data_IF_608331481887
#
_entry.id   IF_608331481887
#
_cell.length_a   1.000
_cell.length_b   1.000
_cell.length_c   1.000
_cell.angle_alpha   90.00
_cell.angle_beta   90.00
_cell.angle_gamma   90.00
#
_symmetry.space_group_name_H-M   'P 1'
#
loop_
_entity.id
_entity.type
_entity.pdbx_description
1 polymer ?
#
# COMPACT_ATOMS: atom_id res chain seq x y z
N UNK A 1 6.12 20.78 31.27
CA UNK A 1 5.83 22.62 31.16
C UNK A 1 5.04 22.97 29.72
N UNK A 2 4.47 23.70 30.08
CA UNK A 2 3.54 24.14 28.69
C UNK A 2 4.16 23.93 27.06
N UNK A 3 5.41 24.31 27.24
CA UNK A 3 6.53 23.52 26.18
C UNK A 3 6.49 22.69 25.75
N UNK A 4 6.89 21.34 26.72
CA UNK A 4 6.38 20.39 26.42
C UNK A 4 4.75 19.69 25.63
N UNK A 5 4.41 20.34 26.25
CA UNK A 5 2.56 19.91 25.40
C UNK A 5 2.26 20.66 24.22
N UNK A 6 3.08 22.05 23.95
CA UNK A 6 2.97 22.35 22.75
C UNK A 6 4.23 21.97 21.79
N UNK A 7 4.84 21.49 22.17
CA UNK A 7 5.88 19.98 20.97
C UNK A 7 5.09 19.14 21.23
N UNK A 8 4.30 18.25 21.74
CA UNK A 8 3.21 16.97 21.92
C UNK A 8 2.74 17.40 20.65
N UNK A 9 1.89 18.54 20.82
CA UNK A 9 0.58 19.00 20.09
C UNK A 9 1.15 19.22 18.48
N UNK A 10 2.20 19.65 18.28
CA UNK A 10 2.71 20.29 17.01
C UNK A 10 2.92 18.76 16.06
N UNK A 11 3.75 18.10 16.56
CA UNK A 11 4.38 16.56 16.00
C UNK A 11 2.81 15.40 16.03
N UNK A 12 1.92 15.83 15.90
CA UNK A 12 0.78 14.32 16.18
C UNK A 12 0.68 14.30 14.70
N UNK A 13 0.99 13.31 14.24
CA UNK A 13 -0.06 12.45 13.02
C UNK A 13 -1.33 12.01 12.98
N UNK A 14 -1.86 12.58 11.69
CA UNK A 14 -3.19 11.97 11.70
C UNK A 14 -3.40 10.66 11.20
N UNK A 15 -4.04 9.96 11.36
CA UNK A 15 -3.93 8.93 10.29
C UNK A 15 -5.50 9.10 9.86
N UNK A 16 -5.54 8.45 8.58
CA UNK A 16 -7.15 8.50 7.76
C UNK A 16 -7.53 7.47 8.17
N UNK A 17 -9.17 7.15 8.44
CA UNK A 17 -9.79 6.19 9.13
C UNK A 17 -9.12 4.83 8.85
N UNK A 18 -8.91 4.41 7.72
CA UNK A 18 -9.08 3.13 7.00
C UNK A 18 -7.26 3.02 7.42
N UNK A 19 -6.41 4.22 7.72
CA UNK A 19 -4.92 3.38 8.23
C UNK A 19 -4.59 3.62 9.77
N UNK A 20 -6.05 3.50 10.45
CA UNK A 20 -5.69 4.37 11.66
C UNK A 20 -4.65 2.79 12.25
N UNK A 21 -5.14 1.68 11.94
CA UNK A 21 -4.43 0.20 12.78
C UNK A 21 -2.98 0.33 12.03
N UNK A 22 -3.07 0.05 10.80
CA UNK A 22 -1.45 -0.78 10.50
C UNK A 22 -0.34 0.54 10.18
N UNK A 23 -0.50 1.65 10.54
CA UNK A 23 0.40 2.79 9.81
C UNK A 23 0.94 2.99 11.31
N UNK A 24 0.39 3.04 12.54
CA UNK A 24 0.94 3.27 13.68
C UNK A 24 2.07 2.13 13.89
N UNK A 25 1.84 0.86 13.45
CA UNK A 25 2.75 -0.54 13.19
C UNK A 25 4.06 -0.11 12.98
N UNK A 26 3.56 0.45 11.18
CA UNK A 26 4.51 0.30 10.07
C UNK A 26 5.40 1.54 11.01
N UNK A 27 5.08 2.78 11.21
CA UNK A 27 5.55 3.75 11.83
C UNK A 27 6.34 3.57 12.64
N UNK A 28 6.17 2.80 13.50
CA UNK A 28 7.30 1.84 14.66
C UNK A 28 7.85 1.21 14.15
N UNK A 29 8.35 0.25 12.81
CA UNK A 29 8.80 -0.61 12.79
C UNK A 29 10.16 0.20 11.69
N UNK A 30 9.76 1.42 11.22
CA UNK A 30 10.72 2.21 10.57
C UNK A 30 11.83 3.19 11.59
N UNK A 31 10.97 3.13 12.62
CA UNK A 31 11.79 4.00 13.72
C UNK A 31 12.98 2.85 14.65
N UNK A 32 11.80 1.69 14.43
CA UNK A 32 12.62 0.76 15.32
C UNK A 32 14.30 0.00 14.23
N UNK A 33 13.76 0.25 12.82
CA UNK A 33 15.27 -0.22 11.88
C UNK A 33 15.97 1.00 12.04
N UNK A 34 15.45 2.10 11.93
CA UNK A 34 16.37 2.74 11.97
C UNK A 34 17.27 3.01 13.00
N UNK A 35 16.81 2.67 14.50
CA UNK A 35 17.33 3.22 15.64
C UNK A 35 18.31 1.60 15.85
N UNK A 36 18.27 0.53 15.57
CA UNK A 36 18.62 -0.67 15.78
C UNK A 36 20.27 -0.70 15.14
N UNK A 37 20.05 -0.16 13.82
CA UNK A 37 21.64 -0.79 12.78
C UNK A 37 20.88 -2.34 12.94
N UNK A 38 20.52 -3.13 13.17
CA UNK A 38 20.34 -4.35 12.98
C UNK A 38 19.76 -4.84 11.07
N UNK A 39 20.80 -5.38 10.22
CA UNK A 39 19.68 -5.83 8.87
C UNK A 39 18.68 -6.94 9.11
N UNK A 40 18.71 -7.47 10.22
CA UNK A 40 17.56 -8.49 10.54
C UNK A 40 17.16 -8.32 11.78
N UNK A 41 16.29 -7.19 12.01
CA UNK A 41 15.93 -6.12 13.10
C UNK A 41 14.80 -8.02 13.95
N UNK A 42 14.61 -7.64 14.88
CA UNK A 42 14.04 -8.29 16.04
C UNK A 42 12.22 -7.74 16.15
N UNK A 43 11.71 -8.31 16.30
CA UNK A 43 10.41 -7.84 16.06
C UNK A 43 9.44 -6.95 17.31
N UNK A 44 10.00 -5.81 17.33
CA UNK A 44 9.63 -4.77 18.57
C UNK A 44 8.37 -4.74 19.51
N UNK A 45 7.38 -5.51 18.86
CA UNK A 45 6.28 -5.12 19.97
C UNK A 45 5.98 -6.65 20.65
N UNK A 46 7.13 -7.63 20.51
CA UNK A 46 6.96 -8.77 21.55
C UNK A 46 8.52 -8.54 22.07
N UNK A 47 7.82 -8.96 23.65
CA UNK A 47 9.12 -9.07 24.37
C UNK A 47 9.75 -10.11 24.26
N UNK A 48 11.26 -10.28 24.06
CA UNK A 48 12.04 -11.86 24.08
C UNK A 48 12.75 -11.47 22.69
N UNK A 49 13.12 -12.54 22.07
CA UNK A 49 13.54 -12.74 21.19
C UNK A 49 13.63 -13.41 20.08
N UNK A 50 12.05 -12.67 19.59
CA UNK A 50 11.18 -13.25 18.81
C UNK A 50 11.86 -12.04 17.64
N UNK A 51 12.19 -13.47 15.85
CA UNK A 51 12.19 -12.61 14.79
C UNK A 51 11.53 -12.36 14.33
N UNK A 52 11.49 -11.06 13.22
CA UNK A 52 10.84 -10.35 12.52
C UNK A 52 9.97 -11.04 11.33
N UNK A 53 8.95 -11.75 12.12
CA UNK A 53 8.35 -12.44 10.76
C UNK A 53 7.31 -11.77 10.19
N UNK A 54 7.65 -10.34 9.63
CA UNK A 54 7.00 -9.87 8.90
C UNK A 54 7.38 -9.31 7.56
N UNK A 55 6.64 -8.78 6.38
CA UNK A 55 7.09 -8.42 5.36
C UNK A 55 7.87 -6.80 5.26
N UNK A 56 9.15 -7.05 5.96
CA UNK A 56 10.05 -5.68 6.28
C UNK A 56 10.50 -4.87 5.40
N UNK A 57 10.74 -5.51 4.57
CA UNK A 57 11.87 -4.51 3.15
C UNK A 57 11.08 -3.00 2.79
N UNK A 58 10.27 -3.19 2.95
CA UNK A 58 9.71 -1.38 2.65
C UNK A 58 10.15 -0.90 3.89
N UNK A 59 9.75 -0.98 5.23
CA UNK A 59 9.86 -0.59 6.14
C UNK A 59 11.74 -0.16 6.36
N UNK A 60 12.75 -1.01 5.68
CA UNK A 60 14.08 -0.84 5.57
C UNK A 60 14.29 0.20 4.60
N UNK A 61 13.86 0.34 3.62
CA UNK A 61 13.91 1.07 2.64
C UNK A 61 13.47 2.71 3.15
N UNK A 62 12.33 2.91 3.77
CA UNK A 62 11.69 4.10 4.99
C UNK A 62 12.93 4.50 5.73
N UNK A 63 13.62 3.01 6.55
CA UNK A 63 13.93 3.84 7.83
C UNK A 63 15.37 4.07 7.00
N UNK A 64 16.17 3.89 6.30
CA UNK A 64 17.30 4.81 5.48
C UNK A 64 17.18 6.27 5.17
N UNK A 65 15.74 6.34 4.74
CA UNK A 65 15.94 8.31 4.81
C UNK A 65 15.76 8.81 6.29
N UNK A 66 15.06 7.81 7.50
CA UNK A 66 15.22 8.34 8.50
C UNK A 66 16.62 8.64 9.11
N UNK A 67 17.55 7.53 8.75
CA UNK A 67 18.80 7.73 8.94
C UNK A 67 19.64 8.44 8.64
N UNK A 68 19.47 9.28 7.22
CA UNK A 68 19.79 10.62 6.27
C UNK A 68 19.01 11.81 6.54
N UNK A 69 18.36 11.77 7.97
CA UNK A 69 17.48 13.00 8.37
C UNK A 69 16.29 13.34 7.91
N UNK A 70 15.71 12.45 6.91
CA UNK A 70 14.17 12.99 6.58
C UNK A 70 13.55 12.43 8.00
N UNK A 71 12.58 13.01 8.23
CA UNK A 71 11.41 13.38 8.98
C UNK A 71 10.65 12.18 9.24
N UNK A 72 9.76 12.08 9.83
CA UNK A 72 9.19 10.47 10.11
C UNK A 72 8.49 10.06 8.76
N UNK A 73 7.56 11.41 8.18
CA UNK A 73 6.39 11.34 7.56
C UNK A 73 6.64 11.61 6.22
N UNK A 74 7.86 12.15 5.99
CA UNK A 74 8.59 12.33 4.63
C UNK A 74 9.13 10.87 4.47
N UNK A 75 9.75 10.18 5.20
CA UNK A 75 10.46 9.17 5.06
C UNK A 75 9.68 7.78 4.86
N UNK A 76 8.53 8.10 5.20
CA UNK A 76 7.29 7.00 4.63
C UNK A 76 6.18 7.30 3.53
N UNK A 77 6.48 8.29 3.06
CA UNK A 77 5.84 8.38 2.12
C UNK A 77 6.36 8.55 0.66
N UNK A 78 7.77 9.38 1.12
CA UNK A 78 8.98 8.93 -0.39
C UNK A 78 9.04 7.80 -1.41
N UNK A 79 8.83 6.67 -0.42
CA UNK A 79 8.91 5.70 -1.56
C UNK A 79 7.81 5.18 -2.11
N UNK A 80 6.18 5.47 -0.82
CA UNK A 80 5.30 5.22 -1.91
C UNK A 80 4.97 5.51 -3.11
N UNK A 81 5.68 7.14 -3.20
CA UNK A 81 5.37 7.34 -4.66
C UNK A 81 5.65 6.53 -5.56
N UNK A 82 6.89 6.36 -6.12
CA UNK A 82 7.40 5.94 -7.24
C UNK A 82 6.87 4.32 -6.84
N UNK A 83 6.74 3.76 -5.70
CA UNK A 83 5.73 2.58 -5.83
C UNK A 83 4.29 2.64 -6.67
N UNK A 84 3.71 3.66 -6.28
CA UNK A 84 2.63 3.83 -6.83
C UNK A 84 2.33 3.86 -8.23
N UNK A 85 3.15 4.88 -8.61
CA UNK A 85 3.19 5.35 -10.40
C UNK A 85 4.01 3.96 -11.02
N UNK A 86 4.80 2.70 -10.19
CA UNK A 86 5.26 1.99 -11.12
C UNK A 86 3.75 1.06 -10.96
N UNK A 87 3.24 0.70 -10.18
CA UNK A 87 2.04 -0.47 -9.71
C UNK A 87 0.86 -0.11 -10.95
N UNK A 88 0.80 1.52 -11.05
CA UNK A 88 -0.71 2.12 -11.74
C UNK A 88 0.08 2.10 -13.32
N UNK A 89 1.51 2.38 -13.63
CA UNK A 89 2.13 2.04 -14.95
C UNK A 89 2.11 0.69 -15.49
N UNK A 90 2.06 -0.74 -14.67
CA UNK A 90 2.34 -1.43 -14.87
C UNK A 90 1.00 -2.22 -15.50
N UNK A 91 0.20 -1.79 -14.23
CA UNK A 91 -1.36 -2.48 -14.18
C UNK A 91 -1.81 -1.87 -15.90
N UNK A 92 -1.68 -0.68 -16.30
CA UNK A 92 -2.27 0.19 -17.64
C UNK A 92 -1.47 -0.78 -18.38
N UNK A 93 -0.44 -0.86 -18.50
CA UNK A 93 0.37 -1.26 -19.47
C UNK A 93 -0.47 -3.52 -19.95
N UNK A 94 -0.34 -4.01 -18.81
CA UNK A 94 -0.69 -4.85 -18.76
C UNK A 94 -2.51 -5.13 -19.33
N UNK A 95 -3.32 -4.55 -18.74
CA UNK A 95 -4.36 -4.03 -19.12
C UNK A 95 -4.35 -3.50 -20.57
N UNK A 96 -3.53 -3.15 -21.22
CA UNK A 96 -3.56 -2.55 -22.62
C UNK A 96 -3.41 -3.93 -23.48
N UNK A 97 -2.14 -4.59 -22.77
CA UNK A 97 -1.47 -5.76 -23.77
C UNK A 97 -2.96 -6.89 -23.68
N UNK A 98 -3.66 -7.06 -22.77
CA UNK A 98 -4.75 -8.30 -22.53
C UNK A 98 -6.12 -7.81 -23.62
N UNK A 99 -6.15 -5.99 -23.44
CA UNK A 99 -7.49 -5.72 -24.39
C UNK A 99 -7.24 -5.25 -25.42
N UNK A 100 -6.10 -5.08 -26.10
CA UNK A 100 -5.01 -4.40 -27.21
C UNK A 100 -5.61 -2.91 -27.58
N UNK A 101 -6.28 -1.98 -26.50
CA UNK A 101 -6.92 -0.98 -26.44
C UNK A 101 -7.02 -0.10 -25.55
N UNK A 102 -6.39 1.13 -25.73
CA UNK A 102 -6.03 1.90 -24.89
C UNK A 102 -7.45 2.73 -23.77
N UNK A 103 -8.57 2.91 -25.03
CA UNK A 103 -9.74 2.75 -24.00
C UNK A 103 -10.18 1.96 -23.13
N UNK A 104 -10.03 0.80 -23.65
CA UNK A 104 -10.67 -0.84 -22.49
C UNK A 104 -9.30 -1.07 -21.50
N UNK A 105 -7.94 -0.64 -21.59
CA UNK A 105 -7.30 -0.48 -20.73
C UNK A 105 -7.34 0.76 -19.83
N UNK A 106 -7.92 1.94 -20.13
CA UNK A 106 -8.33 2.99 -19.07
C UNK A 106 -9.33 2.28 -18.75
N UNK A 107 -10.22 2.07 -19.34
CA UNK A 107 -11.83 1.73 -18.36
C UNK A 107 -11.43 0.41 -17.47
N UNK A 108 -10.66 -0.62 -17.77
CA UNK A 108 -10.21 -1.48 -16.43
C UNK A 108 -9.19 -0.41 -15.46
N UNK A 109 -8.34 -0.07 -15.40
CA UNK A 109 -7.67 0.96 -14.73
C UNK A 109 -8.61 1.54 -13.88
N UNK A 110 -9.35 2.67 -14.10
CA UNK A 110 -10.45 2.94 -13.81
C UNK A 110 -11.26 2.34 -13.13
N UNK A 111 -12.09 1.29 -13.38
CA UNK A 111 -12.99 0.13 -12.85
C UNK A 111 -12.13 -0.39 -11.28
N UNK A 112 -10.47 -0.80 -11.89
CA UNK A 112 -10.01 -0.84 -10.58
C UNK A 112 -9.86 -0.43 -9.18
N UNK A 113 -9.25 0.36 -9.76
CA UNK A 113 -8.45 1.21 -8.20
C UNK A 113 -9.63 2.17 -8.26
N UNK A 114 -10.59 2.95 -9.07
CA UNK A 114 -11.37 4.16 -8.53
C UNK A 114 -12.88 3.19 -8.27
N UNK A 115 -13.17 2.02 -8.98
CA UNK A 115 -14.14 1.36 -8.41
C UNK A 115 -14.56 1.68 -6.87
N UNK A 116 -15.82 1.63 -6.87
CA UNK A 116 -16.47 1.36 -5.19
C UNK A 116 -17.74 0.21 -5.59
N UNK A 117 -18.06 -0.49 -4.24
CA UNK A 117 -19.26 -0.45 -3.85
C UNK A 117 -21.00 0.31 -3.95
N UNK A 118 -21.46 -0.50 -4.35
CA UNK A 118 -23.15 0.73 -4.51
C UNK A 118 -23.36 1.15 -3.21
N UNK A 119 -22.36 1.25 -1.79
CA UNK A 119 -22.98 2.22 -0.63
C UNK A 119 -22.82 3.37 -1.23
N UNK A 120 -22.33 4.10 -1.84
CA UNK A 120 -22.30 5.23 -2.23
C UNK A 120 -24.26 5.82 -2.75
N UNK A 121 -24.83 4.87 -3.05
CA UNK A 121 -25.97 5.27 -3.41
C UNK A 121 -26.76 5.77 -2.33
N UNK A 122 -26.69 4.88 -0.82
CA UNK A 122 -27.22 5.21 0.64
C UNK A 122 -26.77 6.81 0.96
N UNK A 123 -25.05 6.45 0.82
CA UNK A 123 -24.24 7.71 1.20
C UNK A 123 -25.13 9.86 0.53
N UNK A 124 -25.02 9.07 -0.56
CA UNK A 124 -26.01 10.34 -1.51
C UNK A 124 -26.72 11.00 -0.97
N UNK A 125 -28.41 10.10 -0.49
CA UNK A 125 -29.58 10.30 -0.01
C UNK A 125 -28.57 10.49 2.15
N UNK A 126 -27.94 10.64 2.51
CA UNK A 126 -28.00 10.71 3.88
C UNK A 126 -27.01 12.08 4.10
N UNK A 127 -26.42 12.40 3.26
CA UNK A 127 -25.27 13.47 3.22
C UNK A 127 -25.81 14.70 3.31
N UNK A 128 -26.43 15.08 4.40
CA UNK A 128 -26.46 17.16 4.08
C UNK A 128 -25.98 18.19 3.02
N UNK A 129 -25.05 17.66 2.56
CA UNK A 129 -24.23 18.44 1.70
C UNK A 129 -23.43 18.05 1.26
N UNK A 130 -23.20 17.99 -0.45
CA UNK A 130 -21.63 17.62 -1.27
C UNK A 130 -20.37 18.19 -0.38
N UNK A 131 -20.67 19.10 0.06
CA UNK A 131 -18.76 19.89 1.12
C UNK A 131 -19.17 19.16 2.30
N UNK A 132 -19.73 18.08 2.75
CA UNK A 132 -20.20 17.31 3.70
C UNK A 132 -18.89 16.42 3.96
N UNK A 133 -19.16 15.76 2.54
CA UNK A 133 -18.27 14.56 1.90
C UNK A 133 -16.65 15.36 2.36
N UNK A 134 -16.23 16.24 1.99
CA UNK A 134 -14.93 16.21 2.56
C UNK A 134 -14.63 17.29 3.83
N UNK A 135 -15.42 16.83 4.64
CA UNK A 135 -15.55 18.66 6.32
C UNK A 135 -16.04 17.42 6.99
N UNK A 136 -16.89 16.69 6.59
CA UNK A 136 -17.41 15.36 8.24
C UNK A 136 -16.66 14.37 7.87
N UNK A 137 -16.80 13.61 9.37
CA UNK A 137 -16.39 12.63 9.78
C UNK A 137 -17.77 11.36 9.21
N UNK A 138 -17.47 10.38 8.23
CA UNK A 138 -18.87 9.83 8.32
C UNK A 138 -18.20 8.40 7.98
N UNK A 139 -19.05 7.67 7.20
CA UNK A 139 -18.47 5.85 7.57
C UNK A 139 -18.31 5.90 5.98
N UNK A 140 -17.18 4.97 5.57
CA UNK A 140 -16.85 4.76 4.22
C UNK A 140 -18.05 4.09 3.17
N UNK A 141 -18.79 4.73 2.93
CA UNK A 141 -20.08 4.36 1.72
C UNK A 141 -20.12 3.31 0.85
N UNK A 142 -18.45 2.94 0.95
CA UNK A 142 -17.63 1.42 0.40
C UNK A 142 -18.38 0.53 1.23
N UNK A 143 -18.12 0.34 2.71
CA UNK A 143 -18.45 -0.31 3.72
C UNK A 143 -19.48 -0.45 4.51
N UNK A 144 -20.79 -1.10 4.05
CA UNK A 144 -21.93 -0.47 4.70
C UNK A 144 -22.42 -2.07 5.08
N UNK A 145 -21.96 -2.79 5.79
CA UNK A 145 -22.32 -3.63 6.51
C UNK A 145 -23.85 -4.27 6.76
N UNK A 146 -24.77 -2.98 7.52
CA UNK A 146 -25.52 -3.09 8.00
C UNK A 146 -26.58 -3.55 6.80
N UNK A 147 -26.13 -2.90 5.70
CA UNK A 147 -26.97 -3.62 4.51
C UNK A 147 -26.58 -4.65 3.51
N UNK A 148 -25.54 -5.45 4.15
CA UNK A 148 -24.75 -6.16 3.57
C UNK A 148 -23.81 -5.95 2.27
N UNK A 149 -22.96 -5.13 2.09
CA UNK A 149 -22.30 -4.10 1.46
C UNK A 149 -21.03 -4.12 1.63
N UNK A 150 -20.13 -4.78 1.31
CA UNK A 150 -19.00 -5.25 1.62
C UNK A 150 -18.37 -4.51 -0.16
N UNK A 151 -17.10 -3.88 0.46
CA UNK A 151 -16.13 -3.56 -0.91
C UNK A 151 -14.76 -2.58 -0.25
N UNK A 152 -13.75 -3.59 -1.05
CA UNK A 152 -12.34 -3.25 -0.37
C UNK A 152 -11.99 -2.61 -1.73
N UNK A 153 -11.65 -1.26 -1.80
CA UNK A 153 -11.17 -0.38 -2.57
C UNK A 153 -9.40 -0.38 -2.78
N UNK A 154 -8.85 -1.06 -3.93
CA UNK A 154 -7.40 -1.15 -3.99
C UNK A 154 -6.55 -0.21 -3.57
N UNK A 155 -6.88 1.11 -3.80
CA UNK A 155 -6.14 2.15 -3.16
C UNK A 155 -6.07 2.76 -1.53
N UNK A 156 -7.52 2.57 -0.98
CA UNK A 156 -7.67 3.45 0.06
C UNK A 156 -7.43 2.26 1.76
N UNK A 157 -8.06 1.12 0.89
CA UNK A 157 -8.13 -0.16 1.96
C UNK A 157 -6.87 -1.04 1.86
N UNK A 158 -6.48 -0.96 0.49
CA UNK A 158 -5.31 -2.13 0.78
C UNK A 158 -4.32 -1.48 0.44
N UNK A 159 -3.83 -0.78 -0.46
CA UNK A 159 -2.04 -0.24 -0.80
C UNK A 159 -1.60 0.78 -0.34
N UNK A 160 -2.48 1.76 0.40
CA UNK A 160 -1.62 2.88 1.41
C UNK A 160 -1.98 1.84 2.56
N UNK A 161 -2.66 1.83 3.22
CA UNK A 161 -2.40 0.95 4.72
C UNK A 161 -1.42 0.11 4.40
N UNK A 162 -1.47 -1.30 3.58
CA UNK A 162 -0.57 -2.21 3.54
C UNK A 162 0.65 -2.00 2.83
N UNK A 163 1.52 -1.16 3.07
CA UNK A 163 2.66 -1.42 2.07
C UNK A 163 3.42 -2.38 1.85
N UNK A 164 3.39 -3.21 2.55
CA UNK A 164 4.29 -4.59 1.71
C UNK A 164 3.38 -4.96 0.67
N UNK A 165 2.01 -5.21 0.64
CA UNK A 165 0.94 -5.15 -0.29
C UNK A 165 1.79 -4.31 -1.90
N UNK A 166 1.70 -2.67 -1.58
CA UNK A 166 2.06 -1.70 -2.71
C UNK A 166 3.19 -1.84 -3.62
N UNK A 167 4.71 -2.69 -2.15
CA UNK A 167 5.77 -2.90 -2.59
C UNK A 167 6.04 -4.60 -3.33
N UNK A 168 4.80 -5.40 -2.70
CA UNK A 168 4.88 -6.82 -3.45
C UNK A 168 4.03 -6.59 -4.89
N UNK A 169 3.25 -5.79 -4.70
CA UNK A 169 2.69 -5.36 -6.53
C UNK A 169 3.33 -5.25 -7.36
N UNK A 170 4.51 -3.89 -7.23
CA UNK A 170 5.54 -3.33 -7.85
C UNK A 170 6.46 -4.34 -8.56
N UNK A 171 6.32 -5.44 -8.04
CA UNK A 171 7.34 -6.95 -8.45
C UNK A 171 6.18 -8.00 -8.86
N UNK A 172 5.01 -7.87 -8.74
CA UNK A 172 4.36 -9.02 -9.18
C UNK A 172 3.62 -8.46 -10.46
N UNK A 173 3.64 -7.36 -10.72
CA UNK A 173 2.65 -6.89 -11.84
C UNK A 173 4.30 -7.05 -13.01
N UNK A 174 5.35 -6.84 -12.67
CA UNK A 174 6.18 -6.24 -14.15
C UNK A 174 6.26 -8.01 -14.12
N UNK A 175 6.10 -8.83 -13.07
CA UNK A 175 6.78 -10.42 -13.51
C UNK A 175 5.51 -10.97 -14.57
N UNK A 176 3.70 -10.80 -13.68
CA UNK A 176 2.27 -11.04 -14.77
C UNK A 176 2.62 -10.83 -16.12
N UNK A 177 3.46 -9.25 -16.23
CA UNK A 177 3.14 -8.86 -17.47
C UNK A 177 4.61 -9.52 -18.53
N UNK A 178 5.33 -9.56 -18.24
CA UNK A 178 6.69 -10.71 -18.82
C UNK A 178 6.14 -12.20 -18.92
N UNK A 179 5.65 -12.65 -17.77
CA UNK A 179 4.58 -13.95 -17.68
C UNK A 179 3.70 -13.99 -19.07
N UNK A 180 3.01 -13.11 -19.25
CA UNK A 180 1.67 -12.88 -20.03
C UNK A 180 2.44 -12.52 -21.69
N UNK A 181 3.67 -11.81 -22.09
CA UNK A 181 4.65 -12.17 -23.23
C UNK A 181 5.46 -13.49 -23.31
N UNK A 182 5.66 -13.76 -22.61
CA UNK A 182 5.82 -15.54 -22.74
C UNK A 182 4.82 -16.54 -23.03
N UNK A 183 3.52 -16.26 -22.40
CA UNK A 183 2.82 -17.77 -22.50
C UNK A 183 1.65 -16.96 -23.99
N UNK A 184 1.38 -15.99 -23.98
CA UNK A 184 0.60 -15.55 -25.26
C UNK A 184 1.43 -14.95 -26.42
N UNK A 185 2.51 -14.20 -26.43
CA UNK A 185 3.34 -13.44 -27.74
C UNK A 185 4.40 -14.36 -27.89
N UNK A 186 4.85 -15.27 -27.51
CA UNK A 186 5.58 -16.26 -27.90
C UNK A 186 7.06 -16.34 -27.28
N UNK A 187 7.36 -14.98 -26.62
CA UNK A 187 8.91 -14.44 -26.10
C UNK A 187 9.63 -15.44 -25.08
N UNK A 188 9.77 -16.35 -26.01
CA UNK A 188 10.90 -17.25 -24.97
C UNK A 188 11.44 -16.87 -24.42
N UNK A 189 13.15 -15.62 -24.69
CA UNK A 189 13.71 -15.12 -24.14
C UNK A 189 13.58 -14.52 -23.08
N UNK A 190 12.06 -14.42 -22.45
CA UNK A 190 11.66 -13.39 -21.03
C UNK A 190 11.67 -14.37 -19.88
N UNK A 191 11.71 -15.88 -19.75
CA UNK A 191 11.21 -16.72 -19.16
C UNK A 191 12.12 -16.64 -18.11
N UNK A 192 13.38 -15.88 -18.26
CA UNK A 192 13.95 -16.34 -16.66
C UNK A 192 13.97 -15.05 -15.66
N UNK A 193 13.08 -14.01 -16.61
CA UNK A 193 12.59 -12.91 -15.39
C UNK A 193 11.29 -13.25 -14.50
N UNK A 194 10.41 -13.84 -15.13
CA UNK A 194 9.12 -14.00 -14.29
C UNK A 194 9.78 -14.65 -12.96
N UNK A 195 10.72 -15.81 -13.26
CA UNK A 195 11.23 -16.64 -12.18
C UNK A 195 12.25 -15.89 -11.34
N UNK A 196 12.44 -15.15 -11.68
CA UNK A 196 13.82 -14.16 -10.81
C UNK A 196 12.84 -13.18 -9.82
N UNK A 197 11.54 -13.13 -10.25
CA UNK A 197 10.96 -11.96 -9.49
C UNK A 197 9.88 -12.27 -8.55
N UNK A 198 9.55 -13.74 -9.22
CA UNK A 198 8.66 -14.50 -7.87
C UNK A 198 9.55 -15.36 -6.66
N UNK A 199 10.86 -15.31 -6.89
CA UNK A 199 12.27 -15.31 -6.45
C UNK A 199 12.21 -14.36 -4.96
N UNK A 200 11.66 -12.96 -5.50
CA UNK A 200 11.96 -11.85 -4.82
C UNK A 200 10.87 -11.50 -3.64
N UNK A 201 9.87 -12.19 -4.25
CA UNK A 201 8.52 -12.28 -3.41
C UNK A 201 8.09 -13.21 -2.60
N UNK A 202 9.06 -14.39 -2.41
CA UNK A 202 8.57 -15.46 -1.75
C UNK A 202 9.27 -15.60 0.12
N UNK A 203 10.25 -15.27 -0.26
CA UNK A 203 11.05 -15.58 0.80
C UNK A 203 10.82 -14.81 2.69
N UNK A 204 9.52 -14.09 2.01
CA UNK A 204 9.13 -13.13 3.40
C UNK A 204 8.14 -13.90 4.35
N UNK A 205 7.70 -15.13 4.37
CA UNK A 205 7.18 -15.94 5.07
C UNK A 205 7.41 -16.65 5.65
N UNK A 206 8.26 -16.86 6.56
CA UNK A 206 8.42 -18.53 7.26
C UNK A 206 6.94 -18.42 8.29
N UNK A 207 6.51 -19.47 7.21
CA UNK A 207 5.30 -20.01 8.50
C UNK A 207 5.87 -20.92 9.12
N UNK A 208 5.84 -20.79 10.28
CA UNK A 208 5.91 -21.60 11.48
C UNK A 208 5.16 -21.44 12.30
#
# INVERSE_FOLDING_TARGET
SRRQRQMCIRDRYYTGQSCYGDMPMHLGFIKYIAQSGEFLPRYPLLGGTHRFGYPFLCETVSSVFVVLGADLRAAYLLPMLPAFLSVYGMFWQLARRVTDSAGKACLAFYLFFMGSGLGFAYFLGSADSFAGIFTGFYTTPTNFVEKNIEWVNPIVDLLIPQRATLFGWCVLLPAVYLLWRFCYEGERRLWPWPVSYTHLTLPTTPYV
#
